data_IF_459453973498
#
_entry.id   IF_459453973498
#
_cell.length_a   1.000
_cell.length_b   1.000
_cell.length_c   1.000
_cell.angle_alpha   90.00
_cell.angle_beta   90.00
_cell.angle_gamma   90.00
#
_symmetry.space_group_name_H-M   'P 1'
#
loop_
_entity.id
_entity.type
_entity.pdbx_description
1 polymer ?
#
# COMPACT_ATOMS: atom_id res chain seq x y z
N UNK A 1 -9.48 -15.16 -64.22
CA UNK A 1 -8.37 -15.05 -62.98
C UNK A 1 -8.77 -15.27 -61.48
N UNK A 2 -7.88 -16.06 -61.07
CA UNK A 2 -8.10 -16.15 -59.20
C UNK A 2 -6.87 -15.37 -59.47
N UNK A 3 -7.47 -14.04 -58.74
CA UNK A 3 -6.89 -12.93 -58.02
C UNK A 3 -6.03 -13.87 -56.55
N UNK A 4 -4.45 -13.90 -57.09
CA UNK A 4 -3.97 -14.14 -56.19
C UNK A 4 -3.40 -13.31 -54.63
N UNK A 5 -4.39 -13.52 -53.66
CA UNK A 5 -4.04 -12.29 -52.26
C UNK A 5 -3.15 -12.72 -51.95
N UNK A 6 -2.01 -11.92 -51.72
CA UNK A 6 -1.02 -12.30 -51.03
C UNK A 6 -1.21 -11.13 -49.74
N UNK A 7 -1.11 -12.06 -48.30
CA UNK A 7 -1.26 -12.05 -47.31
C UNK A 7 -0.13 -11.44 -46.41
N UNK A 8 0.06 -10.28 -45.64
CA UNK A 8 0.87 -10.12 -44.63
C UNK A 8 0.83 -10.82 -43.20
N UNK A 9 1.42 -12.44 -43.29
CA UNK A 9 1.49 -12.93 -41.73
C UNK A 9 2.59 -12.36 -40.64
N UNK A 10 2.34 -11.39 -39.88
CA UNK A 10 3.47 -11.37 -39.11
C UNK A 10 4.57 -12.64 -38.55
N UNK A 11 5.07 -12.52 -39.03
CA UNK A 11 6.57 -13.46 -38.64
C UNK A 11 7.21 -12.32 -38.14
N UNK A 12 7.67 -12.29 -36.67
CA UNK A 12 8.58 -11.25 -36.04
C UNK A 12 9.87 -11.32 -36.18
N UNK A 13 10.44 -11.41 -36.97
CA UNK A 13 11.84 -11.44 -36.85
C UNK A 13 12.88 -9.90 -35.89
N UNK A 14 13.49 -10.50 -35.18
CA UNK A 14 14.78 -10.30 -34.20
C UNK A 14 15.68 -9.22 -34.98
N UNK A 15 15.45 -7.87 -34.54
CA UNK A 15 16.72 -6.93 -34.85
C UNK A 15 16.91 -6.09 -33.20
N UNK A 16 18.39 -6.74 -33.34
CA UNK A 16 18.61 -5.44 -31.93
C UNK A 16 19.08 -4.63 -32.42
N UNK A 17 18.05 -3.51 -32.00
CA UNK A 17 18.87 -2.10 -31.88
C UNK A 17 19.28 -1.68 -30.58
N UNK A 18 20.28 -1.41 -29.88
CA UNK A 18 21.33 -0.79 -28.90
C UNK A 18 21.25 0.47 -29.36
N UNK A 19 20.38 1.80 -28.32
CA UNK A 19 20.38 3.03 -28.63
C UNK A 19 21.84 3.27 -28.43
N UNK A 20 22.76 3.98 -29.23
CA UNK A 20 23.36 4.65 -29.30
C UNK A 20 23.50 5.28 -30.97
N UNK A 21 23.90 7.02 -30.53
CA UNK A 21 24.00 7.41 -31.97
C UNK A 21 24.87 7.01 -33.11
N UNK A 22 24.60 6.91 -33.83
CA UNK A 22 25.03 7.17 -35.52
C UNK A 22 24.85 6.08 -36.38
N UNK A 23 24.30 6.44 -37.36
CA UNK A 23 24.74 5.60 -38.92
C UNK A 23 23.64 4.62 -39.02
N UNK A 24 22.63 4.94 -40.04
CA UNK A 24 21.91 3.61 -40.35
C UNK A 24 22.23 2.91 -41.84
N UNK A 25 23.15 1.68 -41.51
CA UNK A 25 23.91 1.10 -42.67
C UNK A 25 22.44 0.20 -42.98
N UNK A 26 21.78 0.46 -44.04
CA UNK A 26 21.05 -0.32 -44.64
C UNK A 26 21.50 -2.26 -44.63
N UNK A 27 20.81 -3.38 -43.98
CA UNK A 27 21.66 -4.68 -44.63
C UNK A 27 20.68 -5.47 -45.75
N UNK A 28 21.21 -5.07 -46.79
CA UNK A 28 20.19 -5.90 -48.10
C UNK A 28 20.26 -7.31 -47.57
N UNK A 29 19.21 -7.78 -47.26
CA UNK A 29 18.53 -9.13 -47.43
C UNK A 29 17.02 -9.20 -48.73
N UNK A 30 17.54 -9.54 -49.57
CA UNK A 30 16.07 -9.91 -50.43
C UNK A 30 15.59 -11.11 -50.47
N UNK A 31 14.42 -11.38 -50.48
CA UNK A 31 13.54 -12.11 -51.10
C UNK A 31 12.74 -13.40 -49.99
N UNK A 32 11.34 -12.73 -49.27
CA UNK A 32 10.14 -13.45 -48.68
C UNK A 32 9.38 -12.42 -47.65
N UNK A 33 9.09 -11.59 -48.86
CA UNK A 33 7.94 -10.58 -48.23
C UNK A 33 6.90 -11.22 -47.09
N UNK A 34 6.91 -11.29 -45.87
CA UNK A 34 6.01 -11.21 -44.93
C UNK A 34 6.62 -10.15 -43.28
N UNK A 35 7.85 -9.88 -43.04
CA UNK A 35 8.12 -9.25 -41.65
C UNK A 35 7.96 -7.91 -41.66
N UNK A 36 6.70 -7.62 -40.56
CA UNK A 36 6.82 -6.47 -40.36
C UNK A 36 7.45 -6.52 -39.03
N UNK A 37 7.93 -5.25 -38.41
CA UNK A 37 8.57 -4.98 -37.61
C UNK A 37 7.90 -4.33 -36.56
N UNK A 38 8.06 -4.79 -34.97
CA UNK A 38 7.29 -3.60 -34.58
C UNK A 38 8.44 -2.47 -33.14
N UNK A 39 8.45 -1.83 -33.81
CA UNK A 39 9.22 -0.82 -32.96
C UNK A 39 8.43 0.20 -31.76
N UNK A 40 8.89 0.05 -30.40
CA UNK A 40 8.38 0.95 -29.34
C UNK A 40 8.50 1.88 -28.73
N UNK A 41 8.82 2.73 -28.97
CA UNK A 41 8.72 4.24 -28.07
C UNK A 41 9.51 4.30 -26.38
N UNK A 42 9.91 4.91 -26.44
CA UNK A 42 10.47 5.17 -24.67
C UNK A 42 8.96 4.94 -24.01
N UNK A 43 9.36 4.58 -22.15
CA UNK A 43 8.17 4.66 -21.80
C UNK A 43 7.71 5.92 -21.05
N UNK A 44 6.70 5.93 -20.94
CA UNK A 44 6.00 7.30 -20.63
C UNK A 44 6.54 8.38 -19.28
N UNK A 45 7.36 9.26 -19.54
CA UNK A 45 8.05 9.91 -18.43
C UNK A 45 6.59 10.56 -17.79
N UNK A 46 5.94 10.24 -16.79
CA UNK A 46 5.24 11.07 -16.37
C UNK A 46 5.97 11.94 -15.45
N UNK A 47 5.95 13.37 -15.76
CA UNK A 47 6.39 14.42 -15.58
C UNK A 47 6.25 15.08 -13.98
N UNK A 48 7.23 15.61 -13.49
CA UNK A 48 8.01 15.97 -12.36
C UNK A 48 6.80 15.62 -11.08
N UNK A 49 6.79 14.50 -10.28
CA UNK A 49 5.75 13.99 -9.37
C UNK A 49 6.03 14.78 -8.37
N UNK A 50 5.17 15.66 -7.98
CA UNK A 50 4.30 16.50 -7.56
C UNK A 50 4.05 15.66 -6.29
N UNK A 51 5.24 14.79 -5.76
CA UNK A 51 5.29 13.97 -4.44
C UNK A 51 4.96 14.95 -3.53
N UNK A 52 4.09 15.31 -2.78
CA UNK A 52 3.53 15.85 -1.45
C UNK A 52 4.38 15.28 -0.98
N UNK A 53 6.07 15.49 -0.04
CA UNK A 53 7.03 14.62 -0.04
C UNK A 53 6.79 13.36 1.25
N UNK A 54 7.15 12.79 0.36
CA UNK A 54 7.92 11.28 2.10
C UNK A 54 9.36 11.28 1.24
N UNK A 55 10.22 11.19 1.98
CA UNK A 55 11.81 11.18 1.64
C UNK A 55 11.90 10.18 0.10
N UNK A 56 12.75 10.86 -0.06
CA UNK A 56 13.29 10.66 -1.77
C UNK A 56 11.98 11.02 -2.90
N UNK A 57 12.20 11.69 -3.84
CA UNK A 57 11.52 11.90 -5.31
C UNK A 57 11.89 9.87 -5.44
N UNK A 58 10.17 9.32 -5.94
CA UNK A 58 10.13 8.19 -6.85
C UNK A 58 9.61 8.76 -7.94
N UNK A 59 10.16 8.29 -9.10
CA UNK A 59 9.45 8.33 -10.50
C UNK A 59 8.71 7.25 -10.48
N UNK A 60 9.00 5.97 -10.08
CA UNK A 60 8.40 4.90 -10.64
C UNK A 60 8.95 3.88 -10.93
N UNK A 61 8.32 3.16 -12.19
CA UNK A 61 9.30 3.21 -13.49
C UNK A 61 9.12 3.93 -14.81
N UNK A 62 10.33 3.86 -15.10
CA UNK A 62 10.94 5.02 -16.34
C UNK A 62 11.48 4.25 -17.93
N UNK A 63 11.39 2.89 -17.39
CA UNK A 63 11.78 2.43 -18.49
C UNK A 63 11.57 0.96 -18.90
N UNK A 64 11.09 -0.09 -20.08
CA UNK A 64 11.16 -0.95 -20.02
C UNK A 64 12.02 -2.08 -19.38
N UNK A 65 11.87 -3.20 -19.09
CA UNK A 65 12.02 -4.06 -18.45
C UNK A 65 11.90 -5.38 -18.67
N UNK A 66 12.94 -6.15 -18.34
CA UNK A 66 12.41 -7.90 -19.43
C UNK A 66 11.16 -8.43 -18.44
N UNK A 67 10.58 -9.21 -19.49
CA UNK A 67 9.32 -9.74 -19.06
C UNK A 67 8.04 -8.71 -19.05
N UNK A 68 8.51 -7.24 -19.23
CA UNK A 68 7.03 -6.63 -19.59
C UNK A 68 6.44 -7.28 -21.14
N UNK A 69 4.98 -6.69 -20.88
CA UNK A 69 4.10 -6.95 -21.96
C UNK A 69 3.20 -5.69 -22.58
N UNK A 70 2.78 -5.81 -24.06
CA UNK A 70 1.97 -5.04 -24.93
C UNK A 70 1.20 -5.89 -24.79
N UNK A 71 -0.12 -5.03 -25.15
CA UNK A 71 -1.27 -5.65 -25.43
C UNK A 71 -2.33 -5.25 -26.87
N UNK A 72 -1.79 -5.33 -27.92
CA UNK A 72 -2.22 -4.82 -28.99
C UNK A 72 -3.23 -5.44 -29.84
N UNK A 73 -4.00 -4.44 -29.92
CA UNK A 73 -5.24 -4.80 -31.20
C UNK A 73 -5.04 -4.21 -32.50
N UNK A 74 -5.34 -4.96 -33.72
CA UNK A 74 -5.39 -4.19 -34.76
C UNK A 74 -6.78 -4.99 -35.53
N UNK A 75 -7.28 -3.95 -37.00
CA UNK A 75 -8.45 -4.09 -37.43
C UNK A 75 -7.73 -3.54 -38.35
N UNK A 76 -7.97 -4.68 -39.28
CA UNK A 76 -7.92 -4.83 -41.08
C UNK A 76 -9.58 -5.02 -41.43
N UNK A 77 -9.47 -4.02 -42.58
CA UNK A 77 -11.21 -4.07 -43.43
C UNK A 77 -11.24 -6.00 -43.70
N UNK A 78 -10.56 -6.97 -44.04
CA UNK A 78 -10.58 -7.90 -44.57
C UNK A 78 -10.94 -9.09 -43.63
N UNK A 79 -9.73 -8.89 -41.91
CA UNK A 79 -9.92 -10.01 -41.29
C UNK A 79 -10.48 -9.44 -40.01
N UNK A 80 -11.33 -8.62 -39.93
CA UNK A 80 -11.41 -7.68 -38.69
C UNK A 80 -10.70 -7.68 -37.57
N UNK A 81 -10.93 -7.29 -36.39
CA UNK A 81 -9.81 -6.97 -35.40
C UNK A 81 -9.24 -8.54 -34.96
N UNK A 82 -8.13 -8.28 -34.91
CA UNK A 82 -6.73 -9.51 -34.21
C UNK A 82 -6.28 -8.81 -32.87
N UNK A 83 -5.96 -9.36 -32.39
CA UNK A 83 -5.03 -9.23 -30.99
C UNK A 83 -3.67 -9.74 -30.70
N UNK A 84 -2.79 -9.43 -29.84
CA UNK A 84 -1.66 -10.22 -29.81
C UNK A 84 -1.16 -9.30 -28.67
N UNK A 85 0.30 -10.22 -27.88
CA UNK A 85 0.73 -9.91 -26.75
C UNK A 85 1.82 -9.72 -27.42
N UNK A 86 3.18 -8.98 -27.14
CA UNK A 86 4.15 -8.57 -26.99
C UNK A 86 4.79 -8.84 -25.91
N UNK A 87 6.42 -9.26 -25.67
CA UNK A 87 7.10 -9.23 -24.56
C UNK A 87 8.07 -8.99 -24.71
N UNK A 88 8.99 -7.69 -23.70
CA UNK A 88 10.18 -7.60 -23.74
C UNK A 88 11.47 -8.93 -23.11
N UNK A 89 12.25 -8.87 -24.00
CA UNK A 89 12.86 -9.72 -23.75
C UNK A 89 14.45 -9.02 -22.96
N UNK A 90 14.43 -7.93 -22.93
CA UNK A 90 15.70 -6.72 -22.24
C UNK A 90 16.15 -5.87 -23.71
N UNK A 91 15.78 -6.34 -24.69
CA UNK A 91 16.61 -5.86 -26.22
C UNK A 91 15.36 -5.54 -27.00
N UNK A 92 14.57 -6.36 -27.22
CA UNK A 92 13.36 -6.01 -28.18
C UNK A 92 11.81 -6.84 -27.67
N UNK A 93 11.12 -6.33 -28.22
CA UNK A 93 9.72 -7.01 -28.29
C UNK A 93 9.64 -8.02 -29.49
N UNK A 94 9.14 -9.22 -28.60
CA UNK A 94 9.11 -10.11 -29.52
C UNK A 94 7.09 -11.07 -29.17
N UNK A 95 6.83 -11.37 -30.53
CA UNK A 95 5.29 -11.62 -30.37
C UNK A 95 5.18 -12.95 -29.24
N UNK A 96 4.40 -12.99 -28.19
CA UNK A 96 4.34 -13.89 -27.22
C UNK A 96 2.97 -14.68 -27.39
N UNK A 97 2.21 -14.36 -28.15
CA UNK A 97 0.74 -14.51 -28.36
C UNK A 97 0.08 -13.80 -29.25
N UNK A 98 -1.01 -14.40 -29.82
CA UNK A 98 -1.94 -13.93 -31.06
C UNK A 98 -1.30 -13.83 -32.47
N UNK A 99 -1.55 -13.22 -33.03
CA UNK A 99 -1.48 -13.48 -34.76
C UNK A 99 -2.16 -11.93 -35.44
N UNK A 100 -1.48 -11.02 -36.15
CA UNK A 100 -1.67 -9.76 -36.36
C UNK A 100 -1.45 -10.67 -38.07
N UNK A 101 -2.94 -10.56 -38.97
CA UNK A 101 -2.59 -10.44 -40.74
C UNK A 101 -3.94 -9.01 -41.00
N UNK A 102 -3.15 -9.05 -41.97
CA UNK A 102 -3.85 -7.94 -43.49
C UNK A 102 -3.30 -8.02 -44.62
N UNK A 103 -4.39 -7.69 -45.31
CA UNK A 103 -3.91 -7.87 -47.04
C UNK A 103 -2.76 -6.57 -47.32
N UNK A 104 -1.71 -7.02 -48.21
CA UNK A 104 -0.64 -5.79 -48.79
C UNK A 104 -1.38 -4.77 -49.29
N UNK A 105 -2.51 -4.83 -49.90
CA UNK A 105 -3.69 -3.81 -50.92
C UNK A 105 -4.31 -3.31 -49.30
N UNK A 106 -4.09 -3.30 -48.41
CA UNK A 106 -5.40 -2.46 -46.61
C UNK A 106 -4.15 -2.27 -46.15
N UNK A 107 -4.46 -1.21 -45.59
CA UNK A 107 -4.14 -0.02 -44.17
C UNK A 107 -4.41 -0.90 -42.94
N UNK A 108 -3.90 -1.32 -42.08
CA UNK A 108 -4.69 -1.48 -40.90
C UNK A 108 -4.54 -0.33 -39.98
N UNK A 109 -5.94 -0.46 -39.27
CA UNK A 109 -5.92 0.47 -37.98
C UNK A 109 -5.61 -0.33 -36.46
N UNK A 110 -4.61 0.44 -35.98
CA UNK A 110 -4.66 -0.01 -34.27
C UNK A 110 -5.53 0.48 -33.33
N UNK A 111 -6.69 0.54 -33.14
CA UNK A 111 -7.44 1.11 -32.01
C UNK A 111 -6.78 1.41 -30.85
N UNK A 112 -6.45 0.37 -30.38
CA UNK A 112 -6.03 0.22 -28.77
C UNK A 112 -4.44 -0.90 -28.60
N UNK A 113 -3.68 0.06 -27.94
CA UNK A 113 -2.40 -0.82 -27.62
C UNK A 113 -2.40 -0.11 -25.99
N UNK A 114 -2.07 -1.69 -25.85
CA UNK A 114 -1.86 -0.95 -23.74
C UNK A 114 -0.86 -2.20 -22.94
N UNK A 115 0.08 -1.08 -22.07
CA UNK A 115 0.62 -1.16 -21.18
C UNK A 115 0.03 -1.78 -20.41
N UNK A 116 -0.46 -3.06 -20.17
CA UNK A 116 -1.33 -3.71 -18.63
C UNK A 116 -0.74 -4.90 -18.35
N UNK A 117 0.21 -4.77 -17.19
CA UNK A 117 0.74 -5.88 -16.92
C UNK A 117 -0.08 -7.31 -16.30
N UNK A 118 -1.13 -6.47 -15.69
CA UNK A 118 -2.44 -7.18 -14.73
C UNK A 118 -2.99 -8.22 -15.78
N UNK A 119 -3.48 -7.73 -16.78
CA UNK A 119 -4.57 -8.14 -17.78
C UNK A 119 -4.17 -8.79 -19.41
N UNK A 120 -4.95 -9.36 -19.64
CA UNK A 120 -4.75 -10.24 -20.66
C UNK A 120 -6.27 -9.89 -21.85
N UNK A 121 -5.77 -10.47 -23.12
CA UNK A 121 -7.00 -10.25 -23.79
C UNK A 121 -8.00 -11.41 -24.00
N UNK A 122 -9.13 -11.53 -23.98
CA UNK A 122 -10.03 -12.64 -24.09
C UNK A 122 -11.68 -12.04 -24.35
N UNK A 123 -11.74 -13.11 -25.52
CA UNK A 123 -13.16 -12.18 -26.43
C UNK A 123 -12.87 -10.78 -27.03
N UNK A 124 -12.14 -10.28 -27.27
CA UNK A 124 -11.98 -8.83 -27.62
C UNK A 124 -11.69 -7.88 -27.02
N UNK A 125 -12.17 -8.27 -25.24
CA UNK A 125 -11.83 -7.61 -24.06
C UNK A 125 -10.36 -7.53 -23.25
N UNK A 126 -10.36 -6.92 -22.52
CA UNK A 126 -8.65 -6.97 -21.81
C UNK A 126 -9.52 -7.51 -20.51
N UNK A 127 -8.70 -8.50 -19.81
CA UNK A 127 -9.76 -9.33 -18.74
C UNK A 127 -8.34 -9.28 -17.54
N UNK A 128 -8.78 -9.26 -16.42
CA UNK A 128 -7.48 -9.43 -15.41
C UNK A 128 -6.70 -11.18 -15.58
N UNK A 129 -5.62 -11.00 -15.71
CA UNK A 129 -4.77 -12.47 -15.16
C UNK A 129 -5.06 -13.49 -13.97
N UNK A 130 -5.35 -14.65 -13.71
CA UNK A 130 -5.66 -15.23 -13.12
C UNK A 130 -4.60 -14.73 -11.52
N UNK A 131 -5.16 -14.13 -10.74
CA UNK A 131 -4.57 -13.99 -9.31
C UNK A 131 -3.78 -12.33 -9.33
N UNK A 132 -4.36 -11.88 -10.28
CA UNK A 132 -4.43 -10.43 -10.44
C UNK A 132 -5.74 -9.44 -9.81
N UNK A 133 -5.19 -8.32 -9.42
CA UNK A 133 -5.83 -7.79 -8.66
C UNK A 133 -5.96 -6.47 -9.76
N UNK A 134 -6.90 -5.12 -9.90
CA UNK A 134 -7.31 -3.96 -10.77
C UNK A 134 -6.53 -3.16 -10.03
N UNK A 135 -5.98 -2.22 -10.17
CA UNK A 135 -5.02 -0.97 -9.77
C UNK A 135 -4.19 -1.21 -8.77
N UNK A 136 -3.36 -2.44 -9.00
CA UNK A 136 -2.00 -3.17 -8.46
C UNK A 136 -1.07 -2.99 -9.43
N UNK A 137 -1.24 -2.58 -10.42
CA UNK A 137 -0.28 -2.70 -11.26
C UNK A 137 -0.75 -0.89 -12.60
N UNK A 138 0.03 -0.62 -13.14
CA UNK A 138 -0.38 0.60 -14.37
C UNK A 138 -1.51 -0.04 -15.60
N UNK A 139 -2.34 1.04 -16.22
CA UNK A 139 -2.88 0.25 -17.02
C UNK A 139 -3.04 1.37 -18.52
N UNK A 140 -1.66 2.05 -19.02
CA UNK A 140 -1.63 3.00 -19.49
C UNK A 140 -2.01 2.62 -21.57
N UNK A 141 -2.47 3.18 -21.95
CA UNK A 141 -3.16 3.29 -23.27
C UNK A 141 -2.03 4.28 -24.14
N UNK A 142 -1.57 3.65 -24.99
CA UNK A 142 -0.18 4.49 -25.82
C UNK A 142 -1.00 4.83 -27.36
N UNK A 143 -0.42 4.44 -28.16
CA UNK A 143 -1.05 4.67 -30.01
C UNK A 143 0.07 3.66 -31.04
N UNK A 144 -0.70 3.36 -31.70
CA UNK A 144 0.03 2.41 -32.52
C UNK A 144 -0.20 3.11 -33.96
N UNK A 145 0.61 2.92 -34.91
CA UNK A 145 0.48 2.94 -36.23
C UNK A 145 1.28 2.70 -37.38
N UNK A 146 0.87 1.65 -38.53
CA UNK A 146 1.80 1.07 -39.48
C UNK A 146 2.72 2.79 -40.08
N UNK A 147 3.94 1.91 -40.19
CA UNK A 147 4.67 2.86 -41.33
C UNK A 147 4.52 3.04 -42.56
N UNK A 148 4.41 4.23 -43.55
CA UNK A 148 3.91 4.46 -44.75
C UNK A 148 4.11 3.37 -45.92
N UNK A 149 5.74 3.47 -45.67
CA UNK A 149 5.99 1.77 -46.35
C UNK A 149 5.83 0.03 -46.07
N UNK A 150 4.63 0.27 -44.85
CA UNK A 150 4.37 -1.11 -44.43
C UNK A 150 5.47 -1.86 -43.90
N UNK A 151 6.50 -1.63 -43.61
CA UNK A 151 7.34 -2.12 -43.13
C UNK A 151 7.39 -2.13 -41.86
N UNK A 152 7.14 -1.33 -40.63
CA UNK A 152 7.15 -1.75 -39.38
C UNK A 152 5.75 -0.91 -38.44
N UNK A 153 5.21 -1.70 -37.29
CA UNK A 153 4.28 -1.14 -36.65
C UNK A 153 5.51 -0.29 -35.32
N UNK A 154 5.32 1.23 -35.48
CA UNK A 154 5.41 1.82 -34.73
C UNK A 154 4.26 2.26 -33.24
N UNK A 155 4.93 1.90 -32.04
CA UNK A 155 4.04 1.75 -30.64
C UNK A 155 4.44 3.23 -29.91
N UNK A 156 4.16 4.10 -29.70
CA UNK A 156 4.29 5.46 -29.30
C UNK A 156 3.48 5.31 -27.61
N UNK A 157 4.60 5.67 -26.12
CA UNK A 157 3.65 5.64 -25.24
C UNK A 157 4.44 7.04 -24.93
N UNK A 158 5.47 7.28 -25.24
CA UNK A 158 5.73 8.83 -24.76
C UNK A 158 5.12 10.17 -24.73
N UNK A 159 4.18 10.21 -25.22
CA UNK A 159 3.28 11.12 -25.01
C UNK A 159 1.63 10.60 -23.86
N UNK A 160 1.81 9.20 -23.18
CA UNK A 160 0.88 8.72 -22.52
C UNK A 160 0.94 9.08 -21.33
N UNK A 161 -0.25 9.66 -20.86
CA UNK A 161 -0.71 9.77 -19.35
C UNK A 161 -1.59 9.51 -18.70
N UNK A 162 -0.97 9.07 -17.45
CA UNK A 162 -2.32 8.06 -16.74
C UNK A 162 -3.64 9.28 -16.70
N UNK A 163 -4.81 8.60 -16.94
CA UNK A 163 -6.06 9.00 -16.50
C UNK A 163 -6.43 8.61 -15.19
N UNK A 164 -5.77 8.12 -14.43
CA UNK A 164 -6.06 7.77 -12.90
C UNK A 164 -4.70 8.60 -11.86
N UNK A 165 -4.75 8.43 -11.12
CA UNK A 165 -3.80 8.76 -9.76
C UNK A 165 -2.69 7.53 -9.54
N UNK A 166 -1.74 7.94 -8.87
CA UNK A 166 -0.89 7.05 -8.44
C UNK A 166 -0.47 7.33 -7.03
N UNK A 167 -0.96 6.22 -6.27
CA UNK A 167 -0.49 6.25 -4.07
C UNK A 167 0.74 5.32 -4.71
N UNK A 168 1.92 6.09 -3.97
CA UNK A 168 3.16 5.48 -3.33
C UNK A 168 2.69 4.90 -1.88
N UNK A 169 2.81 4.47 -1.02
CA UNK A 169 3.03 3.89 0.33
C UNK A 169 4.43 3.46 0.96
N UNK A 170 4.97 4.49 1.20
CA UNK A 170 6.41 4.24 1.86
C UNK A 170 6.38 3.04 2.90
N UNK A 171 6.65 2.08 3.35
CA UNK A 171 6.77 1.28 4.85
C UNK A 171 8.22 0.25 4.65
N UNK A 172 7.99 -0.78 5.48
CA UNK A 172 9.15 -1.71 5.62
C UNK A 172 9.57 -2.18 4.23
N UNK A 173 10.85 -2.34 3.75
CA UNK A 173 10.91 -3.61 2.65
C UNK A 173 10.65 -4.95 2.72
N UNK A 174 10.06 -5.03 2.03
CA UNK A 174 9.57 -6.97 1.47
C UNK A 174 8.59 -7.76 2.44
N UNK A 175 8.12 -6.47 2.55
CA UNK A 175 6.92 -6.82 3.70
C UNK A 175 5.32 -6.47 3.60
N UNK A 176 4.48 -7.90 3.59
CA UNK A 176 3.19 -8.04 3.50
C UNK A 176 2.32 -6.96 4.05
N UNK A 177 1.91 -5.87 3.48
CA UNK A 177 1.03 -4.89 4.07
C UNK A 177 -0.72 -5.21 3.56
N UNK A 178 -1.61 -4.68 4.50
CA UNK A 178 -2.83 -4.84 4.17
C UNK A 178 -3.20 -3.18 3.79
N UNK A 179 -3.87 -3.23 2.36
CA UNK A 179 -4.70 -1.43 2.26
C UNK A 179 -6.01 -1.77 2.28
N UNK A 180 -6.85 -1.27 3.38
CA UNK A 180 -8.03 -1.01 3.61
C UNK A 180 -8.73 0.45 2.48
N UNK A 181 -9.35 0.56 1.47
CA UNK A 181 -9.98 1.76 1.20
C UNK A 181 -11.05 2.13 0.47
N UNK A 182 -11.87 3.13 0.69
CA UNK A 182 -13.10 3.22 0.31
C UNK A 182 -13.63 4.15 -1.16
N UNK A 183 -14.54 3.76 -1.91
CA UNK A 183 -14.64 5.08 -2.56
C UNK A 183 -13.54 5.27 -3.67
N UNK A 184 -12.97 3.91 -4.14
CA UNK A 184 -12.19 3.86 -5.24
C UNK A 184 -12.28 3.38 -6.51
N UNK A 185 -11.90 3.70 -7.22
CA UNK A 185 -11.88 3.62 -8.84
C UNK A 185 -10.25 2.89 -9.23
N UNK A 186 -10.41 1.52 -9.19
CA UNK A 186 -9.21 0.98 -9.78
C UNK A 186 -8.85 1.32 -11.02
N UNK A 187 -7.15 1.37 -11.68
CA UNK A 187 -7.02 1.82 -12.98
C UNK A 187 -7.06 0.35 -13.73
N UNK A 188 -7.90 0.79 -14.89
CA UNK A 188 -8.45 -0.42 -15.67
C UNK A 188 -9.65 -0.57 -15.34
N UNK A 189 -10.49 -0.10 -14.46
CA UNK A 189 -12.21 -0.04 -14.45
C UNK A 189 -12.61 1.03 -14.45
N UNK A 190 -14.04 0.81 -14.78
CA UNK A 190 -14.91 1.65 -14.80
C UNK A 190 -15.87 1.99 -13.54
N UNK A 191 -15.62 1.00 -13.04
CA UNK A 191 -16.75 0.99 -11.57
C UNK A 191 -15.77 1.41 -10.60
N UNK A 192 -16.78 2.26 -9.63
CA UNK A 192 -16.07 2.77 -8.32
C UNK A 192 -16.67 1.26 -7.42
N UNK A 193 -15.43 1.16 -6.15
CA UNK A 193 -15.78 -0.25 -5.40
C UNK A 193 -15.48 1.28 -4.22
N UNK A 194 -17.40 0.57 -3.16
CA UNK A 194 -17.25 1.35 -2.24
C UNK A 194 -15.69 0.78 -0.96
N UNK A 195 -15.92 0.00 -0.56
CA UNK A 195 -14.92 -1.16 0.26
C UNK A 195 -13.62 -2.13 -0.47
N UNK A 196 -12.63 -2.12 -0.69
CA UNK A 196 -11.81 -2.89 -1.18
C UNK A 196 -10.54 -3.13 -0.14
N UNK A 197 -10.09 -4.13 -0.11
CA UNK A 197 -8.85 -4.80 0.77
C UNK A 197 -8.14 -4.95 0.06
N UNK A 198 -6.95 -4.58 -0.09
CA UNK A 198 -5.42 -5.22 -0.89
C UNK A 198 -4.28 -5.77 -0.43
N UNK A 199 -4.40 -6.88 -0.40
CA UNK A 199 -3.25 -7.44 -0.12
C UNK A 199 -1.84 -7.06 -1.30
N UNK A 200 -0.67 -6.08 -0.41
CA UNK A 200 0.10 -6.02 -1.20
C UNK A 200 1.58 -6.23 -0.40
N UNK A 201 2.80 -6.28 -1.30
CA UNK A 201 4.13 -6.49 -0.55
C UNK A 201 4.90 -5.17 -1.26
N UNK A 202 5.84 -4.67 -0.40
CA UNK A 202 6.21 -3.49 -0.43
C UNK A 202 7.43 -4.31 -1.85
N UNK A 203 8.32 -3.07 -2.05
CA UNK A 203 9.53 -3.17 -2.59
C UNK A 203 10.95 -3.59 -1.80
N UNK A 204 12.31 -3.68 -2.29
CA UNK A 204 13.09 -4.07 -1.49
C UNK A 204 13.49 -2.73 -1.10
N UNK A 205 12.66 -1.39 -1.54
CA UNK A 205 12.88 0.19 -1.33
C UNK A 205 12.04 0.32 -0.16
N UNK A 206 10.69 -0.21 0.42
CA UNK A 206 9.90 0.01 1.50
C UNK A 206 8.91 0.17 0.21
N UNK A 207 8.73 0.47 -1.02
CA UNK A 207 7.38 1.32 -1.66
C UNK A 207 6.06 0.06 -2.49
N UNK A 208 5.24 0.26 -2.00
CA UNK A 208 4.17 -0.20 -2.48
C UNK A 208 3.29 0.83 -3.20
N UNK A 209 2.65 0.26 -4.50
CA UNK A 209 1.99 0.80 -5.24
C UNK A 209 0.53 1.05 -5.46
N UNK A 210 -0.58 1.81 -5.39
CA UNK A 210 -2.12 2.03 -6.23
C UNK A 210 -2.12 2.36 -7.18
N UNK A 211 -2.56 2.67 -8.11
CA UNK A 211 -3.36 2.79 -9.33
C UNK A 211 -4.97 3.02 -9.55
N UNK A 212 -5.34 4.50 -9.28
CA UNK A 212 -6.94 4.64 -9.53
C UNK A 212 -7.00 5.93 -9.21
N UNK A 213 -8.53 6.23 -8.99
CA UNK A 213 -8.99 7.26 -8.82
C UNK A 213 -9.79 7.48 -7.38
N UNK A 214 -9.31 8.25 -6.58
CA UNK A 214 -10.03 8.61 -5.09
C UNK A 214 -11.07 10.03 -5.52
N UNK A 215 -12.36 9.40 -5.19
CA UNK A 215 -13.58 10.64 -5.01
C UNK A 215 -13.37 11.50 -3.54
N UNK A 216 -14.53 12.44 -3.84
CA UNK A 216 -14.23 13.08 -2.37
C UNK A 216 -14.74 12.77 -1.45
N UNK A 217 -13.71 12.56 -0.19
CA UNK A 217 -14.28 11.59 1.19
C UNK A 217 -13.63 10.69 0.79
N UNK A 218 -12.79 9.98 0.09
CA UNK A 218 -12.23 8.95 -0.03
C UNK A 218 -10.89 8.76 1.29
N UNK A 219 -11.53 7.30 2.09
CA UNK A 219 -10.40 7.02 3.27
C UNK A 219 -9.48 5.87 2.70
N UNK A 220 -8.22 5.86 3.48
CA UNK A 220 -7.62 4.51 3.04
C UNK A 220 -6.71 4.88 4.42
N UNK A 221 -6.63 3.07 4.84
CA UNK A 221 -5.76 2.92 5.65
C UNK A 221 -4.44 1.69 5.59
N UNK A 222 -3.63 1.88 5.35
CA UNK A 222 -2.06 0.99 5.27
C UNK A 222 -2.42 0.54 6.74
N UNK A 223 -2.22 -1.07 7.27
CA UNK A 223 -2.18 -2.03 7.64
C UNK A 223 -1.03 -2.60 7.85
N UNK A 224 0.05 -2.90 8.78
CA UNK A 224 0.82 -4.30 8.75
C UNK A 224 0.16 -5.48 9.68
N UNK A 225 -0.05 -6.16 9.73
CA UNK A 225 -0.87 -7.28 10.11
C UNK A 225 -2.17 -6.53 10.56
N UNK A 226 -2.68 -6.35 11.72
CA UNK A 226 -3.82 -6.03 11.92
C UNK A 226 -3.61 -4.53 12.63
N UNK A 227 -2.18 -3.41 12.93
CA UNK A 227 -2.04 -2.84 13.57
C UNK A 227 -1.85 -1.78 11.98
N UNK A 228 -2.92 -0.26 12.27
CA UNK A 228 -2.83 0.85 11.35
C UNK A 228 -1.04 1.32 11.44
N UNK A 229 -0.96 1.28 10.62
CA UNK A 229 0.63 2.58 10.65
C UNK A 229 0.07 3.55 9.57
N UNK A 230 -0.75 3.92 9.20
CA UNK A 230 -1.23 5.02 8.29
C UNK A 230 -2.29 5.60 7.76
N UNK A 231 -2.74 6.11 8.02
CA UNK A 231 -4.31 6.75 7.19
C UNK A 231 -4.62 7.74 6.60
N UNK A 232 -5.16 8.16 5.78
CA UNK A 232 -5.12 9.39 5.23
C UNK A 232 -6.74 9.86 4.17
N UNK A 233 -7.24 10.67 4.37
CA UNK A 233 -8.49 11.42 4.05
C UNK A 233 -8.55 12.07 2.78
N UNK A 234 -8.71 11.58 1.60
CA UNK A 234 -8.53 12.71 0.56
C UNK A 234 -10.23 13.23 0.47
N UNK A 235 -9.94 14.86 1.17
CA UNK A 235 -10.79 15.62 1.24
C UNK A 235 -11.66 16.40 -0.27
N UNK A 236 -10.65 16.14 -1.09
CA UNK A 236 -11.38 16.13 -2.69
C UNK A 236 -11.17 15.10 -3.06
N UNK A 237 -11.25 15.11 -4.81
CA UNK A 237 -11.01 14.13 -5.71
C UNK A 237 -9.62 14.04 -6.24
N UNK A 238 -8.90 12.90 -6.20
CA UNK A 238 -7.15 12.89 -6.96
C UNK A 238 -7.54 13.38 -8.24
N UNK A 239 -6.01 14.10 -8.96
CA UNK A 239 -6.04 14.41 -9.89
C UNK A 239 -5.34 13.47 -10.51
N UNK A 240 -5.86 13.23 -12.46
CA UNK A 240 -4.81 12.33 -12.95
C UNK A 240 -3.96 12.67 -13.35
N UNK A 241 -2.73 11.68 -13.32
CA UNK A 241 -0.88 12.10 -13.31
C UNK A 241 -0.39 12.56 -11.91
N UNK A 242 -1.26 12.78 -11.48
CA UNK A 242 -0.40 13.49 -10.12
C UNK A 242 -0.04 11.64 -9.32
N UNK A 243 0.83 11.58 -8.60
CA UNK A 243 1.52 10.42 -7.67
C UNK A 243 1.27 11.48 -6.09
N UNK A 244 0.59 10.71 -5.43
CA UNK A 244 0.31 10.80 -3.99
C UNK A 244 1.17 9.80 -2.89
N UNK A 245 2.26 10.23 -1.99
CA UNK A 245 2.51 9.44 -1.06
C UNK A 245 1.99 9.61 0.70
N UNK A 246 2.12 8.52 0.94
CA UNK A 246 1.47 7.89 2.37
C UNK A 246 2.85 7.55 3.01
N UNK A 247 2.77 8.30 4.24
CA UNK A 247 4.29 7.35 5.10
C UNK A 247 3.74 6.52 6.16
N UNK A 248 4.08 5.44 5.87
CA UNK A 248 3.86 4.01 6.67
C UNK A 248 4.58 3.23 7.01
N UNK A 249 6.04 4.27 7.47
CA UNK A 249 7.47 3.31 7.64
C UNK A 249 7.15 3.19 9.10
N UNK A 250 8.25 2.61 9.50
CA UNK A 250 8.27 1.43 10.56
C UNK A 250 9.51 1.74 11.15
N UNK A 251 10.16 2.05 12.49
CA UNK A 251 11.00 1.89 12.89
C UNK A 251 11.48 0.30 13.82
N UNK A 252 11.73 -0.53 13.42
CA UNK A 252 12.19 -1.69 14.45
C UNK A 252 13.16 -1.37 15.02
N UNK A 253 12.49 -1.89 16.45
CA UNK A 253 13.19 -1.25 18.24
C UNK A 253 13.86 -3.05 18.41
N UNK A 254 13.12 -4.10 17.68
CA UNK A 254 13.37 -5.54 18.16
C UNK A 254 14.03 -6.49 17.74
N UNK A 255 15.54 -5.39 17.29
CA UNK A 255 16.79 -5.96 16.80
C UNK A 255 17.81 -6.35 18.16
N UNK A 256 18.24 -7.12 17.94
CA UNK A 256 19.02 -7.69 19.50
C UNK A 256 20.17 -6.83 19.45
N UNK A 257 20.46 -6.49 20.59
CA UNK A 257 21.22 -5.72 20.93
C UNK A 257 22.13 -4.09 20.87
N UNK A 258 20.73 -3.45 20.30
CA UNK A 258 20.31 -1.97 20.41
C UNK A 258 20.51 -1.57 22.04
N UNK A 259 20.94 -0.29 21.93
CA UNK A 259 21.50 0.51 23.49
C UNK A 259 20.57 1.49 23.27
N UNK A 260 20.12 1.80 24.60
CA UNK A 260 19.91 3.06 25.19
C UNK A 260 19.54 3.93 24.34
N UNK A 261 20.89 4.80 23.80
CA UNK A 261 21.03 5.73 23.19
C UNK A 261 20.66 6.00 21.55
N UNK A 262 20.58 4.49 21.02
CA UNK A 262 20.30 4.44 19.91
C UNK A 262 18.99 4.31 19.16
N UNK A 263 17.98 3.52 20.39
CA UNK A 263 16.68 3.68 20.80
C UNK A 263 16.17 5.23 20.74
N UNK A 264 17.08 6.07 21.49
CA UNK A 264 16.68 7.55 21.82
C UNK A 264 16.56 8.52 20.15
N UNK A 265 17.69 7.70 19.62
CA UNK A 265 18.26 8.57 18.11
C UNK A 265 17.53 8.21 17.11
N UNK A 266 16.73 7.39 17.01
CA UNK A 266 15.78 6.36 16.54
C UNK A 266 14.23 6.95 16.09
N UNK A 267 13.88 7.42 17.18
CA UNK A 267 13.01 7.88 17.73
C UNK A 267 13.16 9.40 17.50
N UNK A 268 13.81 9.41 17.92
CA UNK A 268 14.29 11.49 17.90
C UNK A 268 14.52 11.87 16.39
N UNK A 269 14.81 10.83 15.62
CA UNK A 269 15.00 10.77 13.65
C UNK A 269 13.62 11.13 13.60
N UNK A 270 12.70 10.63 13.45
CA UNK A 270 11.13 10.42 13.40
C UNK A 270 10.63 12.30 13.99
N UNK A 271 10.72 12.44 14.90
CA UNK A 271 10.28 13.54 15.27
C UNK A 271 11.02 15.01 14.57
N UNK A 272 12.36 14.86 14.78
CA UNK A 272 13.33 15.79 13.32
C UNK A 272 12.66 15.80 12.03
N UNK A 273 12.27 14.18 11.53
CA UNK A 273 11.47 14.55 10.23
C UNK A 273 9.90 15.43 10.17
N UNK A 274 9.68 15.64 11.28
CA UNK A 274 8.05 16.46 11.72
C UNK A 274 6.66 15.13 11.68
N UNK A 275 7.15 13.61 12.03
CA UNK A 275 6.80 13.14 12.13
C UNK A 275 5.75 13.18 13.44
N UNK A 276 4.63 12.92 13.74
CA UNK A 276 3.19 13.15 14.79
C UNK A 276 2.93 12.03 14.67
N UNK A 277 3.11 10.54 13.91
CA UNK A 277 2.29 9.18 13.68
C UNK A 277 3.73 8.29 13.71
N UNK A 278 4.07 7.74 14.79
CA UNK A 278 5.24 7.04 14.70
C UNK A 278 4.69 5.52 14.99
N UNK A 279 5.47 4.80 14.30
CA UNK A 279 5.58 3.08 14.27
C UNK A 279 6.52 2.67 14.70
N UNK A 280 6.77 2.22 15.83
CA UNK A 280 7.73 0.82 16.39
C UNK A 280 7.35 -0.32 16.42
N UNK A 281 7.94 -1.03 15.95
CA UNK A 281 7.96 -2.93 16.53
C UNK A 281 9.00 -2.78 17.39
N UNK A 282 8.54 -3.49 18.73
CA UNK A 282 9.46 -4.19 19.36
C UNK A 282 9.29 -5.72 19.73
N UNK A 283 10.04 -5.80 20.29
CA UNK A 283 10.31 -7.27 21.16
C UNK A 283 9.30 -7.78 22.19
N UNK A 284 8.37 -9.09 22.20
CA UNK A 284 7.43 -9.49 22.68
C UNK A 284 7.11 -9.29 24.28
N UNK A 285 8.57 -9.24 25.13
CA UNK A 285 8.82 -9.03 26.34
C UNK A 285 9.87 -7.85 26.54
N UNK A 286 8.78 -6.74 26.32
CA UNK A 286 9.75 -5.29 25.88
C UNK A 286 9.87 -5.08 27.90
N UNK A 287 11.20 -4.82 27.95
CA UNK A 287 11.54 -3.72 29.35
C UNK A 287 11.32 -2.71 29.79
N UNK A 288 11.43 -1.99 30.84
CA UNK A 288 11.09 -0.81 31.15
C UNK A 288 11.98 0.12 30.39
N UNK A 289 13.60 -0.12 30.43
CA UNK A 289 14.92 0.18 30.26
C UNK A 289 14.53 1.02 28.45
N UNK A 290 13.93 -0.20 27.08
CA UNK A 290 13.25 -0.01 26.26
C UNK A 290 12.53 1.42 25.79
N UNK A 291 11.13 1.30 26.80
CA UNK A 291 10.03 2.27 27.00
C UNK A 291 10.80 3.49 27.70
N UNK A 292 11.42 3.58 28.74
CA UNK A 292 12.05 4.74 29.04
C UNK A 292 12.90 5.03 28.15
N UNK A 293 13.68 4.40 27.05
CA UNK A 293 14.71 5.11 25.75
C UNK A 293 13.57 5.55 24.78
N UNK A 294 12.57 5.16 24.81
CA UNK A 294 11.56 5.80 23.58
C UNK A 294 11.00 7.04 24.29
N UNK A 295 10.88 7.13 25.54
CA UNK A 295 10.22 8.03 26.34
C UNK A 295 11.37 9.38 25.87
N UNK A 296 12.81 9.18 25.96
CA UNK A 296 13.66 10.49 25.91
C UNK A 296 14.01 10.08 24.49
N UNK A 297 13.62 10.01 23.64
CA UNK A 297 13.70 9.84 22.32
C UNK A 297 12.79 11.01 21.50
N UNK A 298 11.14 10.76 22.42
CA UNK A 298 10.31 11.73 22.28
C UNK A 298 10.63 12.96 22.93
N UNK A 299 11.26 13.09 23.90
CA UNK A 299 10.97 14.17 24.61
C UNK A 299 12.42 15.19 24.25
N UNK A 300 12.81 14.77 23.55
CA UNK A 300 14.82 15.06 23.05
C UNK A 300 14.24 15.36 21.60
N UNK A 301 13.03 15.08 21.05
CA UNK A 301 12.20 15.35 19.96
C UNK A 301 12.16 16.51 19.94
N UNK A 302 11.64 17.10 20.77
CA UNK A 302 10.52 18.40 21.38
C UNK A 302 9.48 17.95 21.14
N UNK A 303 9.08 16.70 21.29
CA UNK A 303 7.44 16.32 21.03
C UNK A 303 6.41 17.21 22.11
N UNK A 304 5.47 17.51 21.65
CA UNK A 304 4.68 17.94 22.17
C UNK A 304 3.25 17.36 22.92
N UNK A 305 2.94 18.04 24.24
CA UNK A 305 1.82 16.96 25.50
C UNK A 305 0.79 17.15 23.91
N UNK A 306 0.18 15.98 24.21
CA UNK A 306 -0.97 15.54 23.34
C UNK A 306 -1.10 15.91 21.56
N UNK A 307 0.15 15.83 21.12
CA UNK A 307 0.56 15.88 19.47
C UNK A 307 1.22 14.39 19.21
N UNK A 308 1.60 12.91 19.94
CA UNK A 308 1.90 11.79 18.85
C UNK A 308 1.40 10.99 18.86
N UNK A 309 1.03 9.97 18.20
CA UNK A 309 0.32 9.54 17.95
C UNK A 309 1.17 8.10 17.92
N UNK A 310 1.23 7.12 18.98
CA UNK A 310 2.09 5.95 18.77
C UNK A 310 1.52 4.49 18.57
N UNK A 311 2.52 3.67 17.55
CA UNK A 311 1.73 2.56 17.43
C UNK A 311 2.86 1.44 17.59
N UNK A 312 2.70 0.40 18.76
CA UNK A 312 4.14 -0.26 18.93
C UNK A 312 3.25 -1.84 18.83
N UNK A 313 4.18 -2.51 17.67
CA UNK A 313 3.66 -3.44 17.34
C UNK A 313 4.60 -4.82 17.67
N UNK A 314 4.21 -5.89 18.03
CA UNK A 314 5.00 -7.40 18.51
C UNK A 314 4.92 -7.42 20.27
N UNK A 315 4.99 -5.88 21.04
CA UNK A 315 4.81 -6.05 22.27
C UNK A 315 3.29 -6.93 22.70
N UNK A 316 3.95 -7.81 23.18
CA UNK A 316 2.99 -8.63 24.14
C UNK A 316 2.61 -8.43 25.48
N UNK A 317 3.50 -7.78 26.09
CA UNK A 317 3.40 -7.35 27.75
C UNK A 317 3.84 -6.15 27.84
N UNK A 318 2.86 -5.06 28.89
CA UNK A 318 3.51 -3.31 29.20
C UNK A 318 4.25 -4.10 30.74
N UNK A 319 4.70 -3.26 30.97
CA UNK A 319 5.43 -3.39 32.40
C UNK A 319 4.93 -2.62 33.53
N UNK A 320 4.97 -2.74 34.40
CA UNK A 320 4.50 -1.72 35.71
C UNK A 320 4.99 -0.47 34.97
N UNK A 321 4.11 0.88 35.20
CA UNK A 321 4.44 2.27 34.99
C UNK A 321 5.17 2.57 33.36
N UNK A 322 4.93 1.83 32.45
CA UNK A 322 6.05 1.30 30.97
C UNK A 322 5.73 2.58 30.00
N UNK A 323 4.52 3.13 30.18
CA UNK A 323 4.10 4.93 29.82
C UNK A 323 3.70 5.56 30.94
N UNK A 324 4.27 5.74 31.86
CA UNK A 324 4.15 7.01 32.85
C UNK A 324 4.50 8.09 32.71
N UNK A 325 4.03 9.37 32.53
CA UNK A 325 3.93 10.26 31.88
C UNK A 325 4.21 10.69 30.52
N UNK A 326 3.55 9.98 30.02
CA UNK A 326 3.99 10.29 28.24
C UNK A 326 2.74 11.23 28.22
N UNK A 327 2.96 12.50 28.47
CA UNK A 327 1.80 13.84 28.36
C UNK A 327 2.27 13.67 27.00
N UNK A 328 2.80 13.66 26.33
CA UNK A 328 3.00 13.63 24.62
C UNK A 328 2.27 12.82 23.80
N UNK A 329 1.54 11.97 24.10
CA UNK A 329 0.87 10.88 23.70
C UNK A 329 -0.79 11.38 23.30
N UNK A 330 -1.06 11.56 22.22
CA UNK A 330 -2.61 11.69 21.76
C UNK A 330 -3.06 10.54 21.62
N UNK A 331 -2.73 9.66 21.01
CA UNK A 331 -2.96 8.19 21.14
C UNK A 331 -2.01 7.22 21.10
N UNK A 332 -2.33 6.11 21.31
CA UNK A 332 -1.94 4.73 21.54
C UNK A 332 -2.38 3.29 20.63
N UNK A 333 -1.66 3.12 20.46
CA UNK A 333 -1.83 1.38 19.44
C UNK A 333 -0.90 0.15 20.00
N UNK A 334 -1.85 -0.68 21.04
CA UNK A 334 -0.72 -1.67 20.86
C UNK A 334 -1.43 -3.02 20.07
N UNK A 335 -1.82 -3.64 19.09
CA UNK A 335 -2.49 -4.66 18.63
C UNK A 335 -2.22 -5.94 19.47
N UNK A 336 -1.12 -6.08 19.76
CA UNK A 336 -0.58 -7.57 20.12
C UNK A 336 -0.79 -7.75 21.31
N UNK A 337 -0.96 -6.63 22.21
CA UNK A 337 -0.76 -6.71 23.94
C UNK A 337 -1.71 -7.50 24.93
N UNK A 338 -1.79 -8.41 25.24
CA UNK A 338 -2.57 -9.31 26.16
C UNK A 338 -2.25 -8.65 27.99
N UNK A 339 -1.01 -8.73 28.02
CA UNK A 339 -0.92 -8.87 29.18
C UNK A 339 -0.40 -6.44 29.99
N UNK A 340 -1.05 -6.35 30.81
CA UNK A 340 -0.60 -4.96 30.99
C UNK A 340 -0.11 -4.90 32.48
N UNK A 341 0.85 -4.01 33.15
CA UNK A 341 1.11 -3.97 34.40
C UNK A 341 0.69 -2.74 34.87
N UNK A 342 0.69 -2.24 36.23
CA UNK A 342 0.39 -1.33 37.48
C UNK A 342 0.73 0.06 36.67
N UNK A 343 -0.41 0.79 36.48
CA UNK A 343 0.19 2.03 36.58
C UNK A 343 0.62 2.63 35.20
N UNK A 344 0.46 1.36 34.01
CA UNK A 344 0.61 1.39 32.99
C UNK A 344 0.84 2.46 32.03
N UNK A 345 -0.32 3.29 31.82
CA UNK A 345 -0.68 4.54 30.89
C UNK A 345 -0.90 5.85 32.21
N UNK A 346 -0.53 5.36 33.53
CA UNK A 346 -0.63 6.75 33.97
C UNK A 346 0.01 7.99 34.32
N UNK A 347 -1.04 9.47 34.40
CA UNK A 347 -0.85 10.33 34.06
C UNK A 347 -0.32 10.61 32.67
N UNK A 348 -0.85 10.13 31.83
CA UNK A 348 -0.59 10.29 30.11
C UNK A 348 -1.90 11.52 30.04
N UNK A 349 -1.43 12.52 30.50
CA UNK A 349 -2.61 13.88 30.02
C UNK A 349 -3.19 14.04 29.43
N UNK A 350 -2.18 13.81 27.66
CA UNK A 350 -2.55 14.34 26.72
C UNK A 350 -3.78 12.79 25.82
N UNK A 351 -3.86 12.38 26.57
CA UNK A 351 -4.42 10.81 25.60
C UNK A 351 -5.80 10.97 25.13
N UNK A 352 -6.23 11.10 24.12
CA UNK A 352 -7.59 10.96 23.23
C UNK A 352 -7.60 9.49 22.94
N UNK A 353 -7.08 8.78 22.83
CA UNK A 353 -7.47 7.46 22.29
C UNK A 353 -6.71 6.47 22.28
N UNK A 354 -6.94 4.86 22.83
CA UNK A 354 -5.89 3.41 22.93
C UNK A 354 -6.78 2.65 22.13
N UNK A 355 -6.17 1.94 21.58
CA UNK A 355 -6.13 1.00 20.57
C UNK A 355 -5.39 -0.12 21.86
N UNK A 356 -6.23 -1.45 22.12
CA UNK A 356 -5.61 -2.62 23.02
C UNK A 356 -6.15 -3.54 22.06
N UNK A 357 -4.86 -4.76 22.33
CA UNK A 357 -4.78 -6.18 21.89
C UNK A 357 -6.36 -6.74 22.74
N UNK A 358 -5.99 -8.10 22.79
CA UNK A 358 -6.75 -9.18 23.31
C UNK A 358 -6.26 -9.07 24.53
N UNK A 359 -6.70 -8.70 25.69
CA UNK A 359 -6.57 -8.79 26.70
C UNK A 359 -6.94 -10.16 28.10
N UNK A 360 -6.06 -10.58 28.23
CA UNK A 360 -6.30 -11.66 29.12
C UNK A 360 -5.96 -11.51 30.66
N UNK A 361 -4.48 -10.41 31.01
CA UNK A 361 -4.78 -10.20 32.37
C UNK A 361 -4.61 -8.75 32.24
N UNK A 362 -4.82 -7.77 33.26
CA UNK A 362 -4.44 -6.59 33.68
C UNK A 362 -4.33 -6.14 35.31
N UNK A 363 -3.23 -5.78 34.96
CA UNK A 363 -3.09 -5.60 36.80
C UNK A 363 -3.19 -4.26 37.79
N UNK A 364 -3.89 -3.61 38.95
CA UNK A 364 -4.42 -2.70 39.37
C UNK A 364 -5.77 -2.35 39.62
N UNK A 365 -6.44 -1.31 39.86
CA UNK A 365 -7.47 -1.43 39.94
C UNK A 365 -7.82 0.88 39.72
N UNK A 366 -8.64 0.74 39.51
CA UNK A 366 -9.48 2.35 39.91
C UNK A 366 -9.71 3.05 40.99
N UNK A 367 -8.84 2.04 42.21
CA UNK A 367 -8.52 2.77 43.68
C UNK A 367 -7.17 2.38 43.85
N UNK A 368 -6.32 1.40 43.21
CA UNK A 368 -5.27 0.87 43.66
C UNK A 368 -4.30 0.85 42.50
N UNK A 369 -3.40 1.88 41.95
CA UNK A 369 -2.73 1.64 40.54
C UNK A 369 -3.47 1.05 39.56
N UNK A 370 -3.99 1.22 38.88
CA UNK A 370 -5.15 1.86 37.98
C UNK A 370 -4.25 1.83 36.35
N UNK A 371 -4.42 1.41 35.35
CA UNK A 371 -3.69 1.42 34.20
C UNK A 371 -3.99 2.83 33.59
N UNK A 372 -4.96 3.94 33.72
CA UNK A 372 -5.26 4.84 33.55
C UNK A 372 -5.55 5.75 34.65
N UNK A 373 -4.67 5.39 36.07
CA UNK A 373 -4.74 6.14 36.97
C UNK A 373 -4.21 7.96 36.68
N UNK A 374 -4.92 9.50 37.02
CA UNK A 374 -4.91 10.55 36.22
C UNK A 374 -4.69 10.91 34.87
N UNK A 375 -5.25 9.59 34.33
CA UNK A 375 -5.98 9.86 33.41
C UNK A 375 -7.47 10.74 33.22
N UNK A 376 -7.99 11.58 31.76
CA UNK A 376 -9.16 11.66 31.94
C UNK A 376 -10.08 10.62 30.88
N UNK A 377 -10.09 9.49 31.32
CA UNK A 377 -10.81 8.46 30.62
C UNK A 377 -12.12 8.84 30.01
N UNK A 378 -12.55 9.51 30.29
CA UNK A 378 -14.43 10.29 30.12
C UNK A 378 -14.11 11.02 28.34
N UNK A 379 -12.33 11.31 28.13
CA UNK A 379 -12.46 11.83 26.82
C UNK A 379 -11.36 11.13 26.53
N UNK A 380 -11.51 10.16 26.15
CA UNK A 380 -10.90 8.98 25.74
C UNK A 380 -11.59 7.80 24.74
N UNK A 381 -11.18 7.79 23.65
CA UNK A 381 -12.11 6.67 22.85
C UNK A 381 -11.37 5.22 23.07
N UNK A 382 -11.60 4.35 23.16
CA UNK A 382 -11.08 3.14 23.76
C UNK A 382 -11.74 2.24 22.43
N UNK A 383 -10.32 1.19 22.05
CA UNK A 383 -10.90 0.35 20.95
C UNK A 383 -10.70 -0.75 21.08
N UNK A 384 -11.16 -1.80 21.31
CA UNK A 384 -10.77 -3.05 21.90
C UNK A 384 -10.73 -4.28 21.07
N UNK A 385 -10.44 -5.17 20.79
CA UNK A 385 -9.89 -6.74 20.00
C UNK A 385 -11.51 -6.86 19.69
N UNK A 386 -12.36 -7.75 18.96
CA UNK A 386 -13.72 -8.17 18.52
C UNK A 386 -13.51 -8.87 19.28
N UNK A 387 -12.44 -9.81 19.69
CA UNK A 387 -12.82 -11.13 19.95
C UNK A 387 -12.55 -11.15 21.94
N UNK A 388 -12.71 -9.76 22.37
CA UNK A 388 -12.30 -9.35 23.88
C UNK A 388 -13.40 -9.78 24.72
N UNK A 389 -12.59 -10.74 25.73
CA UNK A 389 -13.46 -11.28 26.82
C UNK A 389 -13.80 -10.27 27.75
N UNK A 390 -15.04 -10.21 28.17
CA UNK A 390 -15.51 -9.38 29.46
C UNK A 390 -14.12 -9.68 30.12
N UNK A 391 -13.91 -8.13 31.32
CA UNK A 391 -13.02 -8.80 32.24
C UNK A 391 -13.47 -8.32 33.97
N UNK A 392 -13.36 -9.66 34.51
CA UNK A 392 -13.67 -9.92 35.65
C UNK A 392 -12.84 -9.52 36.65
N UNK A 393 -12.78 -9.17 37.89
CA UNK A 393 -11.96 -8.23 39.20
C UNK A 393 -11.54 -9.46 39.69
N UNK A 394 -10.68 -9.39 40.56
CA UNK A 394 -9.71 -10.20 41.35
C UNK A 394 -8.71 -10.54 41.71
N UNK A 395 -7.99 -11.12 41.99
CA UNK A 395 -6.46 -11.15 43.34
C UNK A 395 -5.89 -12.44 42.18
N UNK A 396 -4.90 -12.25 41.47
CA UNK A 396 -4.23 -13.05 41.09
C UNK A 396 -2.06 -12.79 41.36
N UNK A 397 -1.58 -13.30 41.73
CA UNK A 397 -0.71 -13.39 41.96
C UNK A 397 -0.05 -12.59 43.79
N UNK A 398 -1.16 -12.77 44.51
CA UNK A 398 -1.12 -11.57 45.61
C UNK A 398 -1.28 -10.38 45.28
N UNK A 399 -1.60 -9.89 43.93
CA UNK A 399 -2.31 -8.59 43.31
C UNK A 399 -3.66 -8.54 42.92
N UNK A 400 -3.85 -7.80 43.23
CA UNK A 400 -4.88 -7.14 42.22
C UNK A 400 -4.77 -6.87 40.81
N UNK A 401 -5.97 -7.99 39.91
CA UNK A 401 -5.98 -7.66 38.66
C UNK A 401 -7.17 -8.25 38.15
N UNK A 402 -7.38 -7.65 36.80
CA UNK A 402 -8.12 -8.02 36.21
C UNK A 402 -8.12 -9.31 35.39
N UNK A 403 -9.12 -10.29 35.10
CA UNK A 403 -8.50 -11.59 34.46
C UNK A 403 -9.91 -11.60 33.53
N UNK A 404 -9.78 -12.07 31.75
CA UNK A 404 -10.26 -12.16 30.83
C UNK A 404 -11.58 -13.51 31.28
N UNK A 405 -12.88 -13.04 30.95
CA UNK A 405 -13.43 -13.94 31.42
C UNK A 405 -14.01 -15.55 30.56
N UNK A 406 -13.84 -16.48 30.80
CA UNK A 406 -13.76 -17.88 29.66
C UNK A 406 -15.06 -17.93 28.86
N UNK A 407 -15.74 -17.28 28.81
CA UNK A 407 -16.87 -17.37 28.21
C UNK A 407 -17.22 -16.23 27.60
N UNK A 408 -17.81 -15.57 28.21
CA UNK A 408 -18.60 -13.95 27.94
C UNK A 408 -17.92 -12.81 26.88
N UNK A 409 -18.14 -12.65 25.78
CA UNK A 409 -17.72 -11.38 25.11
C UNK A 409 -17.83 -9.86 25.77
N UNK A 410 -17.47 -9.62 25.50
CA UNK A 410 -17.41 -8.08 26.17
C UNK A 410 -18.43 -7.03 25.53
N UNK A 411 -17.94 -7.67 23.90
CA UNK A 411 -19.63 -6.63 22.86
C UNK A 411 -20.97 -6.26 23.60
N UNK A 412 -21.05 -7.81 23.91
CA UNK A 412 -22.14 -8.30 24.11
C UNK A 412 -22.91 -7.56 25.60
N UNK A 413 -22.17 -6.81 26.50
CA UNK A 413 -22.00 -7.26 27.82
C UNK A 413 -22.57 -5.39 28.19
N UNK A 414 -23.15 -5.51 29.58
CA UNK A 414 -23.91 -4.44 29.94
C UNK A 414 -22.72 -3.02 29.96
N UNK A 415 -21.40 -3.70 30.57
CA UNK A 415 -20.37 -2.81 30.70
C UNK A 415 -19.93 -2.12 29.29
N UNK A 416 -19.87 -2.56 27.90
CA UNK A 416 -19.67 -2.42 26.77
C UNK A 416 -20.93 -0.92 26.34
N UNK A 417 -21.90 -1.54 26.60
CA UNK A 417 -23.34 -0.68 26.41
C UNK A 417 -22.94 0.86 27.31
N UNK A 418 -22.74 0.47 28.20
CA UNK A 418 -22.44 1.59 30.00
C UNK A 418 -20.89 2.28 29.31
N UNK A 419 -20.21 2.05 28.45
CA UNK A 419 -18.46 2.34 27.73
C UNK A 419 -18.14 2.38 28.90
N UNK A 420 -17.86 1.50 29.95
CA UNK A 420 -16.96 0.98 31.12
C UNK A 420 -16.33 -0.36 30.73
N UNK A 421 -15.20 -0.13 30.89
CA UNK A 421 -13.70 -1.20 31.10
C UNK A 421 -12.64 -0.93 32.14
N UNK A 422 -12.72 -1.93 32.83
CA UNK A 422 -11.63 -2.27 34.21
C UNK A 422 -11.91 -1.74 35.14
N UNK A 423 -13.33 -0.96 34.89
CA UNK A 423 -14.22 -0.07 36.17
C UNK A 423 -13.77 1.53 35.92
N UNK A 424 -13.29 1.77 34.79
CA UNK A 424 -13.24 3.30 33.82
C UNK A 424 -14.30 3.61 33.12
N UNK A 425 -15.11 4.61 33.22
CA UNK A 425 -15.58 5.20 31.98
C UNK A 425 -14.98 5.82 30.77
N UNK A 426 -15.22 5.59 29.58
CA UNK A 426 -14.71 6.03 28.48
C UNK A 426 -15.56 7.10 27.90
N UNK A 427 -15.20 7.76 27.10
CA UNK A 427 -15.54 8.62 25.92
C UNK A 427 -16.92 7.53 24.95
N UNK A 428 -16.13 6.73 24.53
CA UNK A 428 -16.57 5.88 23.67
C UNK A 428 -15.96 4.66 23.77
N UNK A 429 -16.36 3.48 23.36
CA UNK A 429 -15.65 1.96 23.06
C UNK A 429 -16.26 1.29 22.61
N UNK A 430 -15.31 0.61 21.52
CA UNK A 430 -15.70 0.37 20.37
C UNK A 430 -14.81 -1.46 20.32
N UNK A 431 -15.41 -2.75 20.26
CA UNK A 431 -14.78 -3.45 19.99
C UNK A 431 -14.68 -3.84 17.86
N UNK A 432 -13.87 -4.11 17.60
CA UNK A 432 -14.04 -4.24 15.86
C UNK A 432 -15.41 -5.65 15.01
N UNK A 433 -16.04 -4.10 14.77
CA UNK A 433 -16.85 -4.86 13.95
C UNK A 433 -18.04 -3.62 13.75
N UNK A 434 -17.41 -3.32 11.99
CA UNK A 434 -18.69 -2.87 11.42
C UNK A 434 -18.49 -3.65 10.22
N UNK A 435 -19.51 -4.49 10.07
CA UNK A 435 -19.64 -4.96 8.84
C UNK A 435 -21.18 -4.51 8.21
N UNK A 436 -20.80 -2.90 7.51
CA UNK A 436 -22.03 -2.74 6.62
C UNK A 436 -21.23 -2.21 5.20
#
# INVERSE_FOLDING_TARGET
>A
MKKIFQYIILAVVTIVMASCTSDIEEPTATAGKSNVQLVVGEFPAFGDSQTRTIGTPDPGKTSWAEGDELLLAMTSKTFGTKYAAFKYNGSSWELASGELSYKEDEVPTFPHVYYAPNYKWEAGTLVLKEGKVAGTDEYIEGKANITPNGQAITVEFSKATRNYSRLRIATMPNKPITVTIDRYTPAGSSDMKWDQKYALTSDEKGNAYLYGNFVTNSQFTVKYEEAPLASHTFLQATVNAKSYALDATVVSLADEGLTFDQIVEDVKKELDAGKTYINLILAPDVDEETLEAIHFGLLEGDARDGSINLTLIGCKKIPSRGFLHFDMLKSIVLPDVTEIGENAFSDCSGLQKVVLGNLTKVYGNVRNNGIFDGCETRSIDLVLSKDQKAMNDGEAEGRYCWTADIITDYDRSAEHVSKKFLGYEFKSITCRYRVE
#
